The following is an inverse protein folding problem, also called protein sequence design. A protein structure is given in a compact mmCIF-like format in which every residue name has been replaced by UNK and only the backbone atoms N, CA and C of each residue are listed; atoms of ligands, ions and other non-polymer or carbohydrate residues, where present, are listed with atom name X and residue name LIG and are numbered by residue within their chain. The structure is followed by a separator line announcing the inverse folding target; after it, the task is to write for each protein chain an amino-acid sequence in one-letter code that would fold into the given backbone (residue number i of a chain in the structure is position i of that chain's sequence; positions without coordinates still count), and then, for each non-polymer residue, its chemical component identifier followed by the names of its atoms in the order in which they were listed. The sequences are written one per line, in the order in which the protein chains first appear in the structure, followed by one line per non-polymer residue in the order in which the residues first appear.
data_IF_854982686523
#
_entry.id   IF_854982686523
#
_cell.length_a   1.000
_cell.length_b   1.000
_cell.length_c   1.000
_cell.angle_alpha   90.00
_cell.angle_beta   90.00
_cell.angle_gamma   90.00
#
_symmetry.space_group_name_H-M   'P 1'
#
loop_
_entity.id
_entity.type
_entity.pdbx_description
1 polymer ?
#
# COMPACT_ATOMS: atom_id res chain seq x y z
N UNK A 1 8.85 23.05 24.04
CA UNK A 1 7.65 22.58 22.99
C UNK A 1 6.85 21.68 24.16
N UNK A 2 6.05 22.31 24.10
CA UNK A 2 5.18 21.92 25.47
C UNK A 2 3.80 20.81 25.21
N UNK A 3 3.90 19.69 25.81
CA UNK A 3 3.19 18.93 26.02
C UNK A 3 1.42 18.51 25.75
N UNK A 4 1.14 19.88 25.14
CA UNK A 4 -0.48 20.10 25.15
C UNK A 4 -0.99 20.35 23.99
N UNK A 5 -0.34 20.02 22.81
CA UNK A 5 -0.88 19.92 21.54
C UNK A 5 -1.39 18.32 20.79
N UNK A 6 -1.91 17.56 22.20
CA UNK A 6 -2.30 16.45 21.59
C UNK A 6 -3.40 15.87 21.86
N UNK A 7 -4.90 15.95 21.24
CA UNK A 7 -6.09 15.68 21.66
C UNK A 7 -6.46 14.01 21.64
N UNK A 8 -5.87 13.47 22.68
CA UNK A 8 -6.68 11.95 23.20
C UNK A 8 -7.80 11.88 23.07
N UNK A 9 -8.45 11.38 21.82
CA UNK A 9 -10.31 10.99 21.70
C UNK A 9 -9.81 9.38 21.99
N UNK A 10 -10.96 9.15 23.08
CA UNK A 10 -11.12 7.67 23.47
C UNK A 10 -12.55 7.50 22.85
N UNK A 11 -13.16 6.91 21.59
CA UNK A 11 -14.42 6.64 21.41
C UNK A 11 -14.99 5.78 21.88
N UNK A 12 -16.49 6.06 22.67
CA UNK A 12 -17.35 5.05 23.11
C UNK A 12 -17.84 3.72 22.09
N UNK A 13 -17.48 3.17 22.73
CA UNK A 13 -18.34 1.45 21.42
C UNK A 13 -19.53 1.44 21.65
N UNK A 14 -20.31 1.87 23.02
CA UNK A 14 -21.93 1.73 23.35
C UNK A 14 -22.58 3.23 22.47
N UNK A 15 -21.83 4.50 21.93
CA UNK A 15 -22.16 5.29 21.43
C UNK A 15 -21.20 6.04 20.49
N UNK A 16 -21.00 4.74 19.06
CA UNK A 16 -20.06 5.82 17.98
C UNK A 16 -20.76 7.03 17.83
N UNK A 17 -19.72 8.19 17.24
CA UNK A 17 -20.17 9.35 17.07
C UNK A 17 -20.66 8.40 15.37
N UNK A 18 -22.11 9.27 15.13
CA UNK A 18 -23.17 8.90 14.10
C UNK A 18 -23.15 10.16 12.71
N UNK A 19 -23.04 10.49 11.99
CA UNK A 19 -23.89 11.32 11.09
C UNK A 19 -25.06 11.07 10.98
N UNK A 20 -25.75 12.58 11.22
CA UNK A 20 -27.36 12.75 10.27
C UNK A 20 -26.97 12.24 8.77
N UNK A 21 -28.56 12.43 8.85
CA UNK A 21 -28.98 11.53 7.45
C UNK A 21 -28.69 13.12 6.40
N UNK A 22 -28.74 14.38 6.61
CA UNK A 22 -28.41 15.36 6.10
C UNK A 22 -27.12 15.72 5.81
N UNK A 23 -25.97 15.27 6.76
CA UNK A 23 -24.66 15.23 6.97
C UNK A 23 -24.14 14.30 5.71
N UNK A 24 -24.83 12.75 5.85
CA UNK A 24 -24.66 12.23 4.83
C UNK A 24 -24.60 12.49 3.31
N UNK A 25 -25.70 13.28 3.29
CA UNK A 25 -26.56 13.63 2.17
C UNK A 25 -25.51 14.82 1.38
N UNK A 26 -24.65 15.64 2.40
CA UNK A 26 -24.22 17.04 1.92
C UNK A 26 -22.85 16.16 1.21
N UNK A 27 -22.57 15.12 2.40
CA UNK A 27 -21.04 14.54 1.49
C UNK A 27 -21.71 13.57 0.51
N UNK A 28 -22.15 12.98 0.08
CA UNK A 28 -22.43 12.07 -1.03
C UNK A 28 -22.57 13.45 -1.85
N UNK A 29 -23.47 14.71 -2.01
CA UNK A 29 -23.67 15.68 -2.59
C UNK A 29 -22.28 16.29 -3.26
N UNK A 30 -21.48 15.88 -2.67
CA UNK A 30 -19.76 16.71 -2.86
C UNK A 30 -19.33 16.14 -3.97
N UNK A 31 -19.00 17.05 -5.23
CA UNK A 31 -18.70 16.32 -6.88
C UNK A 31 -17.13 16.17 -6.41
N UNK A 32 -16.52 15.99 -7.22
CA UNK A 32 -15.14 15.44 -7.76
C UNK A 32 -14.21 16.97 -7.93
N UNK A 33 -15.19 17.90 -8.40
CA UNK A 33 -14.39 19.08 -8.92
C UNK A 33 -14.55 19.99 -7.21
N UNK A 34 -15.25 19.76 -6.82
CA UNK A 34 -15.77 20.24 -5.73
C UNK A 34 -14.79 20.01 -4.19
N UNK A 35 -14.32 18.33 -4.31
CA UNK A 35 -13.13 17.79 -3.43
C UNK A 35 -11.47 18.75 -4.05
N UNK A 36 -11.45 18.91 -5.12
CA UNK A 36 -10.63 18.97 -6.23
C UNK A 36 -10.11 20.63 -6.07
N UNK A 37 -11.00 21.70 -5.33
CA UNK A 37 -11.45 23.13 -5.32
C UNK A 37 -10.83 23.04 -3.62
N UNK A 38 -11.27 21.95 -2.79
CA UNK A 38 -11.30 21.80 -1.61
C UNK A 38 -9.53 21.81 -0.98
N UNK A 39 -9.38 20.52 -2.00
CA UNK A 39 -7.64 20.06 -2.03
C UNK A 39 -7.16 21.21 -2.67
N UNK A 40 -6.99 21.49 -3.50
CA UNK A 40 -5.92 23.03 -4.07
C UNK A 40 -6.03 24.53 -2.95
N UNK A 41 -7.10 24.48 -2.02
CA UNK A 41 -7.17 25.73 -0.91
C UNK A 41 -6.35 25.39 0.03
N UNK A 42 -6.42 24.08 0.54
CA UNK A 42 -5.66 23.70 1.65
C UNK A 42 -4.05 23.46 1.32
N UNK A 43 -3.56 24.55 2.28
CA UNK A 43 -1.58 24.70 2.02
C UNK A 43 -0.94 23.58 2.15
N UNK A 44 -1.89 22.43 3.29
CA UNK A 44 -1.17 21.13 3.60
C UNK A 44 -2.03 19.49 2.78
N UNK A 45 -2.29 20.11 1.84
CA UNK A 45 -3.17 19.04 1.56
C UNK A 45 -3.38 19.11 -0.06
N UNK A 46 -2.50 19.91 -0.99
CA UNK A 46 -2.03 20.51 -2.32
C UNK A 46 -2.01 19.26 -3.37
N UNK A 47 -3.04 18.89 -4.04
CA UNK A 47 -2.94 17.67 -5.00
C UNK A 47 -1.67 17.57 -6.10
N UNK A 48 -0.87 16.77 -5.83
CA UNK A 48 0.21 16.29 -6.60
C UNK A 48 -0.09 16.31 -8.07
N UNK A 49 0.48 16.79 -9.00
CA UNK A 49 0.61 16.34 -10.92
C UNK A 49 0.53 15.11 -11.08
N UNK A 50 0.17 14.91 -12.05
CA UNK A 50 0.53 13.58 -12.93
C UNK A 50 2.36 13.70 -12.74
N UNK A 51 2.51 14.65 -13.41
CA UNK A 51 4.57 14.89 -13.73
C UNK A 51 4.89 14.66 -12.48
N UNK A 52 4.64 14.99 -11.27
CA UNK A 52 4.85 14.64 -10.18
C UNK A 52 5.05 13.75 -9.40
N UNK A 53 4.23 12.59 -9.44
CA UNK A 53 3.88 11.88 -9.47
C UNK A 53 4.46 10.56 -10.07
N UNK A 54 4.84 10.92 -11.50
CA UNK A 54 5.76 9.80 -12.64
C UNK A 54 7.50 10.42 -11.62
N UNK A 55 7.79 11.21 -11.18
CA UNK A 55 9.13 11.10 -10.56
C UNK A 55 9.23 10.32 -9.43
N UNK A 56 8.05 10.09 -8.82
CA UNK A 56 8.43 9.11 -7.33
C UNK A 56 8.75 7.23 -7.82
N UNK A 57 9.54 7.02 -7.71
CA UNK A 57 10.39 5.71 -7.78
C UNK A 57 8.50 4.65 -6.92
N UNK A 58 8.46 4.00 -7.62
CA UNK A 58 7.07 2.94 -7.63
C UNK A 58 7.86 1.82 -6.96
N UNK A 59 7.58 1.76 -5.54
CA UNK A 59 7.73 0.69 -4.85
C UNK A 59 6.85 -0.65 -5.60
N UNK A 60 7.42 -1.71 -5.70
CA UNK A 60 6.59 -2.97 -6.21
C UNK A 60 5.73 -3.31 -5.45
N UNK A 61 4.31 -3.77 -5.69
CA UNK A 61 2.89 -4.24 -5.30
C UNK A 61 3.07 -5.20 -4.94
N UNK A 62 3.66 -6.16 -3.99
CA UNK A 62 4.37 -7.45 -3.18
C UNK A 62 2.70 -8.08 -3.33
N UNK A 63 1.70 -7.63 -2.97
CA UNK A 63 0.50 -8.30 -2.60
C UNK A 63 -0.36 -8.44 -4.34
N UNK A 64 -0.07 -7.55 -5.18
CA UNK A 64 -0.77 -7.53 -6.37
C UNK A 64 -0.29 -8.42 -7.53
N UNK A 65 1.32 -8.66 -7.33
CA UNK A 65 2.31 -9.57 -7.95
C UNK A 65 1.91 -10.67 -7.73
N UNK A 66 1.80 -11.35 -6.32
CA UNK A 66 1.86 -12.49 -5.45
C UNK A 66 -0.12 -12.80 -6.11
N UNK A 67 -1.34 -11.71 -6.04
CA UNK A 67 -2.40 -12.11 -6.44
C UNK A 67 -2.53 -12.79 -8.17
N UNK A 68 -2.03 -11.85 -9.15
CA UNK A 68 -2.05 -12.20 -10.29
C UNK A 68 -1.41 -13.64 -10.84
N UNK A 69 -0.45 -13.88 -9.85
CA UNK A 69 0.42 -15.42 -9.68
C UNK A 69 -0.65 -16.41 -9.46
N UNK A 70 -1.80 -16.14 -8.70
CA UNK A 70 -2.81 -17.43 -7.65
C UNK A 70 -2.32 -17.75 -6.30
N UNK A 71 -1.23 -17.24 -5.89
CA UNK A 71 -0.50 -17.95 -5.04
C UNK A 71 -0.94 -17.51 -3.18
N UNK A 72 -0.77 -18.04 -2.34
CA UNK A 72 -0.83 -17.51 -1.01
C UNK A 72 0.57 -17.30 -0.56
N UNK A 73 0.67 -16.42 0.56
CA UNK A 73 1.34 -15.98 0.81
C UNK A 73 2.46 -16.77 0.91
N UNK A 74 2.64 -18.32 1.46
CA UNK A 74 3.19 -18.93 2.17
C UNK A 74 3.81 -20.17 0.80
N UNK A 75 3.10 -19.72 -0.56
CA UNK A 75 3.23 -20.42 -1.56
C UNK A 75 4.55 -19.50 -2.41
N UNK A 76 3.99 -18.15 -2.83
CA UNK A 76 4.45 -17.32 -3.09
C UNK A 76 6.40 -17.07 -2.07
N UNK A 77 6.49 -16.79 -0.63
CA UNK A 77 7.63 -16.97 0.24
C UNK A 77 8.29 -18.05 -0.38
N UNK A 78 7.77 -19.51 -0.44
CA UNK A 78 8.03 -20.61 -0.95
C UNK A 78 9.26 -20.60 -2.36
N UNK A 79 8.24 -20.51 -3.00
CA UNK A 79 8.60 -20.05 -4.69
C UNK A 79 9.67 -19.52 -5.13
N UNK A 80 9.79 -17.91 -4.12
CA UNK A 80 11.06 -17.50 -4.78
C UNK A 80 11.73 -17.15 -3.45
N UNK A 81 12.17 -17.95 -2.92
CA UNK A 81 13.11 -18.17 -1.37
C UNK A 81 12.59 -16.76 -1.02
N UNK A 82 11.94 -16.36 -0.35
CA UNK A 82 11.81 -15.18 0.44
C UNK A 82 10.90 -15.64 1.78
N UNK A 83 11.47 -14.76 2.80
CA UNK A 83 11.00 -15.00 4.77
C UNK A 83 9.22 -14.92 3.98
N UNK A 84 8.63 -15.71 4.71
CA UNK A 84 6.67 -15.48 4.71
C UNK A 84 6.99 -14.25 5.62
N UNK A 85 8.03 -13.84 6.58
CA UNK A 85 7.84 -12.77 7.58
C UNK A 85 7.33 -11.25 6.61
N UNK A 86 8.57 -11.32 5.65
CA UNK A 86 9.05 -10.40 4.91
C UNK A 86 7.64 -10.10 4.13
N UNK A 87 7.48 -11.09 3.17
CA UNK A 87 6.08 -10.78 2.28
C UNK A 87 5.34 -10.29 3.55
N UNK A 88 4.78 -11.07 4.73
CA UNK A 88 3.67 -10.14 5.25
C UNK A 88 3.92 -8.40 5.58
N UNK A 89 5.20 -8.19 6.03
CA UNK A 89 5.69 -7.04 6.48
C UNK A 89 5.36 -5.99 5.32
N UNK A 90 5.82 -6.81 4.12
CA UNK A 90 5.41 -6.08 3.01
C UNK A 90 4.60 -5.32 2.47
N UNK A 91 3.23 -6.43 2.54
CA UNK A 91 2.19 -6.69 2.07
C UNK A 91 1.29 -6.00 2.81
N UNK A 92 1.51 -5.81 4.04
CA UNK A 92 0.92 -4.93 5.52
C UNK A 92 1.56 -3.45 5.42
N UNK A 93 2.48 -3.05 4.99
CA UNK A 93 2.91 -1.81 4.61
C UNK A 93 4.32 -1.50 5.98
N UNK A 94 4.09 -1.92 6.88
CA UNK A 94 5.07 -2.01 8.02
C UNK A 94 6.66 -2.27 7.71
N UNK A 95 6.70 -2.62 6.67
CA UNK A 95 8.45 -2.24 6.03
C UNK A 95 8.53 -1.93 4.57
N UNK A 96 9.56 -1.66 3.90
CA UNK A 96 9.33 -1.56 2.57
C UNK A 96 10.27 -2.76 2.42
N UNK A 97 10.54 -3.20 1.14
CA UNK A 97 11.81 -4.11 0.23
C UNK A 97 12.84 -3.36 0.13
N UNK A 98 13.64 -4.15 0.18
CA UNK A 98 14.87 -3.02 0.00
C UNK A 98 15.17 -3.43 -1.43
N UNK A 99 16.59 -3.02 -1.91
CA UNK A 99 16.38 -2.54 -3.39
C UNK A 99 16.68 -3.86 -3.96
N UNK A 100 17.37 -4.96 -3.31
CA UNK A 100 17.80 -6.47 -3.90
C UNK A 100 16.40 -6.74 -4.36
N UNK A 101 15.53 -6.92 -3.48
CA UNK A 101 14.39 -7.27 -3.20
C UNK A 101 13.03 -6.72 -4.23
N UNK A 102 12.92 -5.20 -4.35
CA UNK A 102 12.32 -4.58 -5.19
C UNK A 102 12.98 -5.23 -6.73
N UNK A 103 14.32 -4.87 -6.96
CA UNK A 103 14.51 -5.97 -8.09
C UNK A 103 14.36 -6.75 -8.55
N UNK A 104 14.16 -7.98 -7.52
CA UNK A 104 13.72 -9.41 -7.42
C UNK A 104 12.40 -9.23 -8.22
N UNK A 105 11.43 -8.50 -7.10
CA UNK A 105 9.95 -8.54 -7.49
C UNK A 105 9.62 -7.91 -8.45
N UNK A 106 10.28 -7.15 -9.48
CA UNK A 106 10.16 -6.26 -10.51
C UNK A 106 10.61 -7.67 -11.60
N UNK A 107 10.88 -8.31 -11.34
CA UNK A 107 11.95 -9.66 -11.93
C UNK A 107 10.49 -10.44 -12.06
N UNK A 108 10.02 -11.22 -11.43
CA UNK A 108 9.40 -11.85 -10.99
C UNK A 108 7.58 -11.63 -11.11
N UNK A 109 7.47 -9.80 -11.47
CA UNK A 109 6.72 -9.75 -11.92
C UNK A 109 6.20 -10.02 -13.40
N UNK A 110 7.37 -9.97 -14.15
CA UNK A 110 7.97 -9.93 -15.81
C UNK A 110 7.59 -11.34 -16.40
N UNK A 111 9.13 -12.37 -15.64
CA UNK A 111 9.12 -13.71 -15.99
C UNK A 111 8.64 -14.53 -14.22
N UNK A 112 7.88 -14.73 -14.40
CA UNK A 112 7.88 -15.82 -12.75
C UNK A 112 8.13 -17.01 -13.20
N UNK A 113 8.18 -17.60 -14.51
CA UNK A 113 8.48 -19.26 -14.67
C UNK A 113 9.50 -19.18 -15.14
N UNK A 114 10.12 -18.90 -15.57
CA UNK A 114 11.74 -18.37 -15.70
C UNK A 114 12.81 -18.30 -14.17
N UNK A 115 12.37 -17.34 -13.54
CA UNK A 115 12.49 -17.59 -12.25
C UNK A 115 12.47 -18.42 -11.07
N UNK A 116 11.45 -19.30 -11.27
CA UNK A 116 11.18 -20.50 -10.98
C UNK A 116 11.76 -21.54 -11.10
N UNK A 117 12.19 -21.97 -12.68
CA UNK A 117 12.94 -22.76 -12.92
C UNK A 117 14.15 -22.90 -12.58
N UNK A 118 14.76 -21.12 -12.96
CA UNK A 118 16.09 -21.23 -12.46
C UNK A 118 16.38 -21.12 -11.00
N UNK A 119 15.26 -21.52 -10.01
CA UNK A 119 15.14 -21.64 -8.24
C UNK A 119 15.61 -22.83 -8.05
N UNK A 120 14.59 -23.41 -8.53
CA UNK A 120 14.49 -25.27 -9.14
C UNK A 120 15.71 -25.99 -9.35
N UNK A 121 16.42 -25.20 -10.05
CA UNK A 121 17.99 -26.03 -10.59
C UNK A 121 19.02 -25.51 -9.60
N UNK A 122 18.74 -25.07 -8.26
CA UNK A 122 19.60 -24.24 -7.19
C UNK A 122 19.55 -25.20 -6.07
N UNK A 123 20.57 -26.41 -6.06
CA UNK A 123 20.72 -27.06 -4.69
C UNK A 123 20.51 -26.11 -3.35
N UNK A 124 19.53 -26.41 -2.23
CA UNK A 124 20.08 -25.49 -1.25
C UNK A 124 21.39 -25.24 -0.53
N UNK A 125 21.72 -24.20 -0.82
CA UNK A 125 23.30 -23.52 0.18
C UNK A 125 22.78 -23.41 1.41
#
# INVERSE_FOLDING_TARGET
MSEDNITRFQPDPGNPPTMSEEELARFDAMTDDDVEDAARADPDAYPLSGEVLDEFERVPDVKAIRKRLNLSQREFAHQFHLSLSAVRDWEQGRFQPDQAARTLLKVIARIPDEIRKALADSPHV
#
